data_IF_758719403620
#
_entry.id   IF_758719403620
#
_cell.length_a   1.000
_cell.length_b   1.000
_cell.length_c   1.000
_cell.angle_alpha   90.00
_cell.angle_beta   90.00
_cell.angle_gamma   90.00
#
_symmetry.space_group_name_H-M   'P 1'
#
loop_
_entity.id
_entity.type
_entity.pdbx_description
1 polymer ?
#
# COMPACT_ATOMS: atom_id res chain seq x y z
N UNK A 1 -11.64 34.91 -3.53
CA UNK A 1 -10.83 34.28 -4.91
C UNK A 1 -10.88 32.73 -5.21
N UNK A 2 -11.32 32.09 -3.97
CA UNK A 2 -11.70 30.58 -3.75
C UNK A 2 -13.28 30.67 -4.66
N UNK A 3 -14.51 31.30 -4.59
CA UNK A 3 -15.13 31.52 -4.98
C UNK A 3 -15.48 31.50 -6.23
N UNK A 4 -14.49 32.36 -7.26
CA UNK A 4 -14.35 32.69 -8.12
C UNK A 4 -13.90 31.39 -9.19
N UNK A 5 -12.73 30.71 -8.56
CA UNK A 5 -12.29 29.41 -9.14
C UNK A 5 -12.49 28.19 -8.87
N UNK A 6 -14.19 28.11 -8.02
CA UNK A 6 -14.81 27.44 -8.05
C UNK A 6 -16.08 26.98 -8.73
N UNK A 7 -16.58 28.57 -9.62
CA UNK A 7 -17.51 28.52 -10.52
C UNK A 7 -16.67 28.62 -11.84
N UNK A 8 -15.34 28.79 -12.52
CA UNK A 8 -14.78 28.12 -13.32
C UNK A 8 -14.67 27.03 -13.40
N UNK A 9 -14.28 26.43 -12.21
CA UNK A 9 -14.12 24.07 -12.61
C UNK A 9 -15.74 23.71 -12.93
N UNK A 10 -16.50 24.27 -12.06
CA UNK A 10 -17.52 23.95 -12.82
C UNK A 10 -18.36 23.56 -13.92
N UNK A 11 -17.66 25.09 -14.83
CA UNK A 11 -18.46 25.60 -15.95
C UNK A 11 -17.43 24.51 -16.89
N UNK A 12 -16.16 24.64 -16.53
CA UNK A 12 -14.86 23.16 -17.60
C UNK A 12 -15.71 21.48 -17.74
N UNK A 13 -16.38 21.33 -16.12
CA UNK A 13 -16.98 20.03 -16.21
C UNK A 13 -17.85 20.16 -16.49
N UNK A 14 -18.77 21.07 -16.75
CA UNK A 14 -20.11 21.15 -17.63
C UNK A 14 -19.84 20.99 -18.99
N UNK A 15 -18.35 21.67 -19.40
CA UNK A 15 -18.93 21.76 -20.90
C UNK A 15 -18.04 20.64 -21.87
N UNK A 16 -17.02 19.74 -20.80
CA UNK A 16 -16.85 18.94 -21.24
C UNK A 16 -17.85 17.40 -21.16
N UNK A 17 -18.17 16.89 -20.38
CA UNK A 17 -18.70 16.22 -19.52
C UNK A 17 -20.52 16.24 -20.34
N UNK A 18 -21.14 17.25 -20.74
CA UNK A 18 -22.48 17.57 -21.38
C UNK A 18 -21.99 16.44 -22.56
N UNK A 19 -21.39 17.27 -23.85
CA UNK A 19 -21.64 16.58 -25.03
C UNK A 19 -20.92 15.48 -24.88
N UNK A 20 -20.17 15.10 -24.20
CA UNK A 20 -19.70 13.59 -24.17
C UNK A 20 -20.38 12.46 -23.61
N UNK A 21 -21.62 12.46 -22.36
CA UNK A 21 -22.20 11.67 -21.68
C UNK A 21 -23.27 11.70 -22.52
N UNK A 22 -23.95 12.79 -23.44
CA UNK A 22 -25.55 12.96 -23.78
C UNK A 22 -26.50 13.10 -22.76
N UNK A 23 -26.34 13.27 -21.34
CA UNK A 23 -27.16 12.94 -20.58
C UNK A 23 -27.91 14.51 -20.18
N UNK A 24 -29.16 14.81 -19.82
CA UNK A 24 -29.27 16.15 -18.55
C UNK A 24 -27.96 16.42 -17.94
N UNK A 25 -28.22 17.26 -17.67
CA UNK A 25 -27.37 18.03 -16.98
C UNK A 25 -27.27 18.13 -15.12
N UNK A 26 -28.60 17.73 -14.87
CA UNK A 26 -29.09 17.36 -13.41
C UNK A 26 -28.51 16.13 -12.91
N UNK A 27 -28.96 15.20 -14.43
CA UNK A 27 -28.16 13.48 -13.49
C UNK A 27 -26.76 13.52 -13.89
N UNK A 28 -25.89 14.61 -14.52
CA UNK A 28 -24.60 15.02 -14.53
C UNK A 28 -23.85 14.66 -13.18
N UNK A 29 -24.57 16.25 -12.84
CA UNK A 29 -24.34 16.44 -11.36
C UNK A 29 -24.70 15.83 -10.12
N UNK A 30 -25.87 15.04 -9.91
CA UNK A 30 -26.10 14.13 -9.51
C UNK A 30 -25.34 13.31 -9.31
N UNK A 31 -24.95 12.24 -10.14
CA UNK A 31 -23.70 11.51 -10.56
C UNK A 31 -22.34 11.66 -9.82
N UNK A 32 -21.93 12.83 -10.16
CA UNK A 32 -20.80 13.46 -9.85
C UNK A 32 -20.77 14.04 -8.34
N UNK A 33 -21.35 14.56 -8.02
CA UNK A 33 -21.76 14.85 -6.69
C UNK A 33 -21.92 13.74 -5.14
N UNK A 34 -22.68 12.65 -5.99
CA UNK A 34 -22.94 11.75 -4.94
C UNK A 34 -21.52 10.40 -5.15
N UNK A 35 -20.55 10.96 -6.20
CA UNK A 35 -18.87 10.04 -6.68
C UNK A 35 -18.55 10.17 -5.61
N UNK A 36 -17.87 8.96 -5.21
CA UNK A 36 -16.55 9.27 -4.29
C UNK A 36 -15.40 10.66 -4.55
N UNK A 37 -15.42 11.19 -3.56
CA UNK A 37 -14.37 12.54 -3.97
C UNK A 37 -12.77 12.18 -4.70
N UNK A 38 -12.12 11.08 -4.78
CA UNK A 38 -11.18 11.07 -5.64
C UNK A 38 -11.34 11.13 -7.11
N UNK A 39 -13.08 10.13 -7.30
CA UNK A 39 -13.45 10.68 -8.47
C UNK A 39 -13.59 12.00 -9.17
N UNK A 40 -14.22 12.24 -8.10
CA UNK A 40 -14.15 13.82 -8.11
C UNK A 40 -13.04 14.68 -8.93
N UNK A 41 -12.11 14.77 -7.82
CA UNK A 41 -10.87 14.97 -7.93
C UNK A 41 -10.13 14.56 -9.12
N UNK A 42 -10.08 13.30 -9.65
CA UNK A 42 -9.21 13.32 -10.92
C UNK A 42 -10.20 13.52 -11.74
N UNK A 43 -11.45 14.02 -12.45
CA UNK A 43 -12.08 14.23 -12.71
C UNK A 43 -12.17 15.66 -13.19
N UNK A 44 -11.73 16.19 -12.28
CA UNK A 44 -11.47 17.76 -12.01
C UNK A 44 -10.04 18.16 -12.59
N UNK A 45 -9.36 17.43 -11.98
CA UNK A 45 -7.73 17.41 -13.14
C UNK A 45 -7.71 17.16 -14.01
N UNK A 46 -8.45 16.14 -14.86
CA UNK A 46 -8.46 15.77 -16.25
C UNK A 46 -9.17 16.91 -17.21
N UNK A 47 -10.06 17.73 -16.94
CA UNK A 47 -11.14 18.55 -17.12
C UNK A 47 -10.53 20.07 -17.15
N UNK A 48 -10.20 20.31 -16.18
CA UNK A 48 -9.89 21.53 -15.54
C UNK A 48 -8.50 22.19 -16.37
N UNK A 49 -8.51 23.31 -16.97
CA UNK A 49 -6.95 23.62 -17.56
C UNK A 49 -6.36 24.67 -16.16
N UNK A 50 -5.22 23.42 -15.64
CA UNK A 50 -3.83 24.40 -15.01
C UNK A 50 -2.53 23.72 -15.56
N UNK A 51 -1.81 25.07 -16.25
CA UNK A 51 -0.41 24.70 -16.37
C UNK A 51 0.49 24.02 -16.38
N UNK A 52 0.09 22.70 -16.51
CA UNK A 52 1.01 21.22 -16.98
C UNK A 52 0.15 20.62 -18.13
N UNK A 53 0.41 19.80 -18.88
CA UNK A 53 -0.52 19.46 -19.67
C UNK A 53 -1.28 18.20 -19.11
N UNK A 54 -2.67 18.37 -18.92
CA UNK A 54 -3.20 17.28 -18.87
C UNK A 54 -3.23 15.99 -19.88
N UNK A 55 -3.44 14.51 -19.62
CA UNK A 55 -2.79 13.82 -20.52
C UNK A 55 -4.25 13.81 -21.74
N UNK A 56 -3.88 13.83 -22.98
CA UNK A 56 -4.89 13.52 -24.09
C UNK A 56 -5.62 12.39 -23.90
N UNK A 57 -6.60 12.44 -24.22
CA UNK A 57 -7.62 10.87 -24.54
C UNK A 57 -7.92 11.00 -26.12
N UNK A 58 -7.21 10.21 -26.43
CA UNK A 58 -7.63 9.66 -27.99
C UNK A 58 -8.63 8.58 -27.84
N UNK A 59 -9.78 8.76 -28.47
CA UNK A 59 -10.92 7.80 -28.39
C UNK A 59 -12.13 7.91 -27.47
N UNK A 60 -12.02 8.87 -26.42
CA UNK A 60 -12.72 8.82 -25.51
C UNK A 60 -14.33 8.90 -25.70
N UNK A 61 -14.72 9.52 -26.28
CA UNK A 61 -16.49 9.57 -27.06
C UNK A 61 -16.43 7.98 -27.60
N UNK A 62 -16.03 7.79 -28.36
CA UNK A 62 -16.04 6.56 -28.60
C UNK A 62 -15.89 4.99 -27.64
N UNK A 63 -14.94 5.29 -25.95
CA UNK A 63 -15.33 4.52 -25.18
C UNK A 63 -16.56 5.07 -24.39
N UNK A 64 -16.67 6.16 -23.92
CA UNK A 64 -17.99 6.45 -23.59
C UNK A 64 -19.56 6.14 -23.74
N UNK A 65 -19.55 5.81 -25.54
CA UNK A 65 -20.36 5.45 -26.13
C UNK A 65 -20.76 3.86 -26.20
N UNK A 66 -19.38 2.79 -25.33
CA UNK A 66 -19.58 1.99 -25.65
C UNK A 66 -20.01 1.55 -24.29
N UNK A 67 -19.91 2.14 -23.17
CA UNK A 67 -20.45 1.99 -21.97
C UNK A 67 -22.00 2.87 -21.75
N UNK A 68 -22.45 2.83 -22.61
CA UNK A 68 -23.77 3.45 -23.34
C UNK A 68 -24.70 2.52 -22.00
N UNK A 69 -24.64 1.49 -21.74
CA UNK A 69 -25.84 0.70 -20.77
C UNK A 69 -25.30 0.74 -19.46
N UNK A 70 -24.17 0.85 -19.15
CA UNK A 70 -23.83 1.17 -17.77
C UNK A 70 -24.65 2.33 -16.97
N UNK A 71 -24.27 2.61 -15.88
CA UNK A 71 -25.17 3.92 -15.35
C UNK A 71 -24.07 5.36 -15.26
N UNK A 72 -24.41 5.95 -15.28
CA UNK A 72 -23.66 6.95 -14.88
C UNK A 72 -22.70 6.84 -13.78
N UNK A 73 -23.00 6.72 -12.65
CA UNK A 73 -21.69 6.26 -11.75
C UNK A 73 -20.60 5.55 -12.52
N UNK A 74 -21.39 4.37 -12.81
CA UNK A 74 -20.28 3.27 -13.63
C UNK A 74 -19.43 4.38 -14.81
N UNK A 75 -20.07 5.16 -15.29
CA UNK A 75 -18.86 5.56 -16.27
C UNK A 75 -18.46 6.51 -15.66
N UNK A 76 -18.54 7.38 -15.01
CA UNK A 76 -17.94 8.37 -14.55
C UNK A 76 -16.88 7.45 -13.43
N UNK A 77 -17.07 6.86 -12.88
CA UNK A 77 -15.81 5.84 -12.23
C UNK A 77 -15.05 5.04 -13.19
N UNK A 78 -15.59 4.72 -14.34
CA UNK A 78 -14.65 3.96 -15.47
C UNK A 78 -13.87 5.40 -16.27
N UNK A 79 -13.87 6.22 -16.49
CA UNK A 79 -13.69 7.27 -16.96
C UNK A 79 -12.21 7.74 -15.83
N UNK A 80 -12.73 7.64 -14.67
CA UNK A 80 -11.29 8.25 -13.43
C UNK A 80 -10.58 7.22 -13.06
N UNK A 81 -10.80 5.79 -13.90
CA UNK A 81 -9.87 4.76 -13.61
C UNK A 81 -8.51 5.15 -14.42
N UNK A 82 -9.40 4.89 -15.76
CA UNK A 82 -8.66 5.92 -17.19
C UNK A 82 -7.95 6.99 -17.02
N UNK A 83 -8.17 8.05 -16.09
CA UNK A 83 -7.38 9.52 -15.84
C UNK A 83 -6.36 8.81 -15.34
N UNK A 84 -6.63 8.70 -14.05
CA UNK A 84 -5.70 8.19 -13.04
C UNK A 84 -4.47 7.22 -13.24
N UNK A 85 -4.80 6.25 -14.32
CA UNK A 85 -3.92 5.69 -14.68
C UNK A 85 -2.72 6.53 -15.69
N UNK A 86 -3.25 7.23 -16.53
CA UNK A 86 -2.74 8.10 -17.08
C UNK A 86 -2.00 9.00 -16.86
N UNK A 87 -2.16 9.58 -15.96
CA UNK A 87 -1.86 10.58 -14.54
C UNK A 87 -0.55 9.77 -13.85
N UNK A 88 -0.62 9.09 -13.50
CA UNK A 88 0.18 8.49 -12.68
C UNK A 88 0.98 7.77 -13.38
N UNK A 89 1.10 7.45 -14.65
CA UNK A 89 2.26 6.98 -15.36
C UNK A 89 3.35 8.16 -16.23
N UNK A 90 2.49 9.24 -16.34
CA UNK A 90 3.04 10.17 -17.04
C UNK A 90 4.04 11.19 -15.92
N UNK A 91 3.57 11.05 -14.45
CA UNK A 91 4.05 11.61 -13.44
C UNK A 91 5.78 10.25 -12.90
N UNK A 92 4.96 9.05 -13.44
CA UNK A 92 6.52 8.37 -13.09
C UNK A 92 7.40 8.67 -14.09
N UNK A 93 7.10 8.76 -15.37
CA UNK A 93 7.81 9.19 -16.51
C UNK A 93 8.48 10.48 -16.43
N UNK A 94 8.10 11.82 -15.58
CA UNK A 94 8.39 13.15 -15.21
C UNK A 94 9.66 12.76 -13.78
N UNK A 95 9.32 11.90 -13.26
CA UNK A 95 10.13 11.25 -12.06
C UNK A 95 11.56 10.81 -12.46
N UNK A 96 11.09 9.91 -13.67
CA UNK A 96 12.34 9.13 -13.90
C UNK A 96 13.31 9.94 -14.52
N UNK A 97 12.66 11.12 -15.66
CA UNK A 97 13.33 12.26 -16.03
C UNK A 97 14.03 12.87 -15.35
N UNK A 98 13.64 13.34 -14.40
CA UNK A 98 14.24 14.59 -13.12
C UNK A 98 15.44 13.34 -12.66
N UNK A 99 16.00 11.88 -12.79
CA UNK A 99 16.22 11.60 -11.62
C UNK A 99 17.36 10.98 -12.54
N UNK A 100 17.65 11.39 -14.52
CA UNK A 100 18.25 10.58 -15.05
C UNK A 100 18.40 9.72 -15.18
N UNK A 101 17.07 9.13 -14.95
CA UNK A 101 16.70 7.19 -15.22
C UNK A 101 16.34 7.40 -16.94
N UNK A 102 16.05 6.45 -17.26
CA UNK A 102 15.46 5.86 -18.69
C UNK A 102 14.28 6.34 -18.38
N UNK A 103 13.57 7.12 -19.73
CA UNK A 103 12.41 8.14 -19.71
C UNK A 103 11.74 8.10 -21.14
N UNK A 104 10.71 8.58 -21.68
CA UNK A 104 10.24 8.51 -22.58
C UNK A 104 10.02 9.86 -22.92
N UNK A 105 10.59 10.60 -23.64
CA UNK A 105 10.61 12.10 -24.15
C UNK A 105 9.54 12.74 -24.41
N UNK A 106 8.53 11.72 -25.28
CA UNK A 106 7.39 12.04 -26.12
C UNK A 106 6.13 12.36 -24.90
N UNK A 107 6.24 11.73 -23.50
CA UNK A 107 5.22 12.18 -22.55
C UNK A 107 5.72 13.02 -21.87
N UNK A 108 6.72 13.85 -22.12
CA UNK A 108 6.95 15.09 -21.42
C UNK A 108 6.41 16.30 -22.41
N UNK A 109 6.03 16.26 -23.78
CA UNK A 109 5.73 17.20 -23.89
C UNK A 109 4.32 17.32 -24.81
N UNK A 110 3.37 16.27 -25.26
CA UNK A 110 2.25 16.14 -25.59
C UNK A 110 1.72 14.92 -25.05
N UNK A 111 1.57 14.19 -23.75
CA UNK A 111 0.99 13.22 -23.11
C UNK A 111 0.05 12.99 -23.95
N UNK A 112 -0.66 11.64 -24.41
CA UNK A 112 -1.72 11.26 -25.19
C UNK A 112 -2.00 9.53 -24.41
N UNK A 113 -3.39 9.24 -23.87
CA UNK A 113 -3.60 7.73 -24.14
C UNK A 113 -4.95 7.59 -24.84
N UNK A 114 -4.17 6.51 -25.58
CA UNK A 114 -5.04 6.15 -26.53
C UNK A 114 -6.06 4.87 -26.28
N UNK A 115 -7.67 4.78 -26.05
CA UNK A 115 -8.33 4.35 -25.59
C UNK A 115 -9.18 3.35 -26.23
N UNK A 116 -8.65 3.35 -27.65
CA UNK A 116 -9.71 2.46 -28.94
C UNK A 116 -9.49 0.92 -28.89
N UNK A 117 -8.01 0.08 -27.84
CA UNK A 117 -8.48 -1.09 -27.25
C UNK A 117 -9.26 -1.35 -26.03
N UNK A 118 -9.56 -0.87 -25.39
CA UNK A 118 -10.74 -0.80 -24.32
C UNK A 118 -11.88 -0.31 -24.81
N UNK A 119 -12.11 0.22 -25.83
CA UNK A 119 -13.12 0.27 -26.65
C UNK A 119 -13.63 -1.10 -27.35
N UNK A 120 -12.65 -1.52 -28.27
CA UNK A 120 -13.21 -2.51 -28.83
C UNK A 120 -13.26 -3.51 -28.07
N UNK A 121 -12.57 -3.58 -26.52
CA UNK A 121 -13.09 -4.92 -25.16
C UNK A 121 -14.17 -4.72 -24.93
N UNK A 122 -14.92 -3.52 -24.72
CA UNK A 122 -15.91 -3.45 -24.11
C UNK A 122 -16.69 -3.69 -25.40
N UNK A 123 -17.14 -3.43 -26.26
CA UNK A 123 -18.00 -3.79 -27.54
C UNK A 123 -17.79 -5.82 -27.67
N UNK A 124 -16.89 -6.02 -27.61
CA UNK A 124 -16.78 -7.38 -27.71
C UNK A 124 -17.27 -7.92 -26.41
N UNK A 125 -17.22 -7.93 -25.36
CA UNK A 125 -17.51 -8.27 -24.18
C UNK A 125 -17.57 -6.94 -22.93
N UNK A 126 -18.51 -6.82 -22.56
CA UNK A 126 -19.67 -5.87 -21.79
C UNK A 126 -18.63 -5.98 -20.37
N UNK A 127 -18.28 -6.83 -19.95
CA UNK A 127 -17.63 -7.87 -18.45
C UNK A 127 -16.03 -7.04 -18.54
N UNK A 128 -15.28 -6.67 -20.09
CA UNK A 128 -13.66 -6.30 -19.85
C UNK A 128 -13.35 -5.08 -19.28
N UNK A 129 -14.80 -4.14 -18.52
CA UNK A 129 -14.59 -3.20 -17.89
C UNK A 129 -14.29 -3.17 -16.40
N UNK A 130 -14.40 -4.99 -15.88
CA UNK A 130 -14.29 -4.97 -14.76
C UNK A 130 -12.71 -5.38 -14.33
N UNK A 131 -12.12 -5.65 -15.41
CA UNK A 131 -10.31 -5.63 -15.95
C UNK A 131 -9.69 -4.32 -15.30
N UNK A 132 -8.42 -4.76 -15.05
CA UNK A 132 -7.33 -3.86 -15.34
C UNK A 132 -6.87 -3.09 -16.19
N UNK A 133 -6.66 -2.08 -16.23
CA UNK A 133 -6.10 -1.01 -17.28
C UNK A 133 -4.93 -1.27 -17.03
N UNK A 134 -3.99 -1.50 -18.29
CA UNK A 134 -2.29 -1.47 -18.97
C UNK A 134 -2.29 -0.70 -19.63
N UNK A 135 -0.91 0.19 -19.40
CA UNK A 135 -0.56 1.24 -20.60
C UNK A 135 0.77 0.83 -20.88
N UNK A 136 0.74 1.02 -22.57
CA UNK A 136 1.75 -0.02 -23.31
C UNK A 136 2.43 1.69 -23.84
N UNK A 137 3.44 1.90 -24.09
CA UNK A 137 4.09 3.04 -24.62
C UNK A 137 4.09 2.35 -26.23
N UNK A 138 3.84 3.31 -27.25
CA UNK A 138 4.04 2.64 -28.44
C UNK A 138 5.29 3.23 -29.07
N UNK A 139 6.06 2.55 -29.90
CA UNK A 139 6.85 2.47 -30.56
C UNK A 139 6.90 3.56 -31.45
N UNK A 140 5.94 3.52 -32.24
CA UNK A 140 5.49 4.06 -33.58
C UNK A 140 5.07 6.15 -33.27
N UNK A 141 4.50 5.77 -31.59
CA UNK A 141 4.05 7.22 -31.20
C UNK A 141 4.82 7.85 -30.09
N UNK A 142 6.01 7.68 -29.76
CA UNK A 142 6.46 8.31 -28.43
C UNK A 142 5.80 9.06 -27.55
N UNK A 143 4.85 9.46 -27.97
CA UNK A 143 3.68 10.50 -26.91
C UNK A 143 2.93 9.93 -26.61
N UNK A 144 2.26 8.35 -26.94
CA UNK A 144 1.47 8.06 -26.93
C UNK A 144 0.92 6.13 -26.70
N UNK A 145 0.36 6.47 -25.37
CA UNK A 145 0.24 5.40 -24.07
C UNK A 145 -0.86 4.92 -24.62
N UNK A 146 -1.13 3.06 -25.68
CA UNK A 146 -2.38 2.81 -25.68
C UNK A 146 -2.39 1.54 -24.21
N UNK A 147 -3.88 1.88 -23.98
CA UNK A 147 -4.78 1.32 -22.97
C UNK A 147 -5.10 0.50 -23.51
N UNK A 148 -5.03 -0.48 -22.74
CA UNK A 148 -5.84 -2.11 -22.68
C UNK A 148 -5.95 -2.62 -21.61
N UNK A 149 -7.73 -3.60 -21.65
CA UNK A 149 -7.69 -4.29 -20.51
C UNK A 149 -6.70 -5.84 -20.42
N UNK A 150 -6.53 -5.49 -19.20
CA UNK A 150 -5.82 -7.00 -18.53
C UNK A 150 -6.50 -7.49 -17.02
N UNK A 151 -6.70 -8.74 -17.51
CA UNK A 151 -7.40 -9.93 -16.90
C UNK A 151 -6.99 -10.06 -15.50
N UNK A 152 -8.01 -9.56 -14.39
CA UNK A 152 -7.13 -9.13 -13.34
C UNK A 152 -7.11 -10.83 -12.97
N UNK A 153 -5.69 -11.46 -12.23
CA UNK A 153 -5.63 -12.69 -11.67
C UNK A 153 -6.35 -13.29 -10.83
N UNK A 154 -6.57 -14.48 -11.05
CA UNK A 154 -7.52 -14.97 -9.53
C UNK A 154 -6.57 -14.85 -8.33
N UNK A 155 -6.98 -14.97 -7.02
CA UNK A 155 -6.21 -14.97 -6.02
C UNK A 155 -7.00 -15.63 -4.86
N UNK A 156 -6.88 -16.65 -4.33
CA UNK A 156 -7.62 -17.45 -3.17
C UNK A 156 -6.34 -18.42 -2.53
N UNK A 157 -6.79 -18.08 -1.09
CA UNK A 157 -6.03 -19.06 0.11
C UNK A 157 -6.84 -20.06 0.30
N UNK A 158 -8.08 -20.28 -0.12
CA UNK A 158 -8.92 -21.18 0.35
C UNK A 158 -8.24 -22.54 0.39
N UNK A 159 -7.79 -22.87 -0.02
CA UNK A 159 -6.94 -24.30 -0.33
C UNK A 159 -6.04 -24.50 0.71
N UNK A 160 -5.44 -23.66 1.78
CA UNK A 160 -4.71 -23.95 2.63
C UNK A 160 -5.65 -24.12 4.24
N UNK A 161 -4.67 -25.08 5.08
CA UNK A 161 -5.53 -25.22 6.08
C UNK A 161 -5.98 -23.89 7.13
N UNK A 162 -7.31 -23.96 7.43
CA UNK A 162 -7.75 -23.45 8.23
C UNK A 162 -7.45 -23.18 9.69
N UNK A 163 -6.59 -22.00 10.06
CA UNK A 163 -6.59 -22.34 11.97
C UNK A 163 -7.93 -21.33 12.42
N UNK A 164 -8.48 -22.38 13.34
CA UNK A 164 -9.69 -21.96 13.85
C UNK A 164 -9.37 -21.05 15.29
N UNK A 165 -8.18 -21.24 15.84
CA UNK A 165 -8.17 -20.20 16.68
C UNK A 165 -6.17 -19.67 16.38
N UNK A 166 -6.47 -17.88 16.93
CA UNK A 166 -5.16 -18.29 17.18
C UNK A 166 -4.35 -18.45 18.64
N UNK A 167 -5.42 -19.15 19.43
CA UNK A 167 -4.32 -19.76 20.54
C UNK A 167 -3.68 -21.00 20.09
N UNK A 168 -4.24 -21.96 18.81
CA UNK A 168 -3.41 -22.77 18.88
C UNK A 168 -2.33 -22.50 18.33
N UNK A 169 -1.22 -23.83 18.14
CA UNK A 169 0.25 -23.43 17.66
C UNK A 169 0.27 -22.89 16.49
N UNK A 170 0.40 -21.56 15.93
CA UNK A 170 0.95 -20.87 14.91
C UNK A 170 1.70 -21.85 13.74
N UNK A 171 1.57 -21.28 13.03
CA UNK A 171 2.69 -21.98 11.75
C UNK A 171 3.84 -21.45 12.12
N UNK A 172 5.43 -21.49 12.46
CA UNK A 172 6.24 -21.36 13.04
C UNK A 172 6.49 -21.56 14.26
N UNK A 173 5.52 -21.90 14.98
CA UNK A 173 6.03 -21.91 16.45
C UNK A 173 6.65 -23.75 16.81
N UNK A 174 7.47 -23.73 17.29
CA UNK A 174 7.77 -25.28 17.77
C UNK A 174 7.27 -25.42 18.95
N UNK A 175 6.58 -24.64 19.89
CA UNK A 175 6.19 -24.41 21.02
C UNK A 175 4.90 -23.49 21.70
N UNK A 176 3.73 -23.73 22.11
CA UNK A 176 3.13 -22.62 22.88
C UNK A 176 4.04 -21.46 23.31
N UNK A 177 3.38 -20.16 22.32
CA UNK A 177 4.14 -18.90 22.97
C UNK A 177 3.02 -17.70 24.00
N UNK A 178 3.28 -17.49 25.00
CA UNK A 178 2.53 -16.33 25.46
C UNK A 178 2.74 -14.69 25.12
N UNK A 179 4.35 -14.58 25.28
CA UNK A 179 5.05 -12.99 24.95
C UNK A 179 5.60 -13.04 23.56
N UNK A 180 5.04 -12.14 22.72
CA UNK A 180 4.84 -12.10 21.29
C UNK A 180 5.72 -10.87 21.12
N UNK A 181 6.55 -10.33 19.89
CA UNK A 181 7.21 -9.63 19.17
C UNK A 181 6.98 -9.22 17.69
N UNK A 182 5.96 -8.43 17.63
CA UNK A 182 5.67 -7.57 16.27
C UNK A 182 6.37 -7.25 15.35
N UNK A 183 7.17 -7.57 14.75
CA UNK A 183 8.35 -6.78 13.60
C UNK A 183 7.24 -6.00 11.83
N UNK A 184 7.25 -5.34 11.62
CA UNK A 184 7.00 -5.06 10.58
C UNK A 184 7.96 -4.75 9.41
N UNK A 185 7.78 -5.38 8.18
CA UNK A 185 8.76 -5.71 7.24
C UNK A 185 9.31 -4.81 6.66
N UNK A 186 8.52 -3.78 5.97
CA UNK A 186 9.19 -2.40 5.40
C UNK A 186 8.58 -1.60 5.03
N UNK A 187 6.83 -1.83 4.42
CA UNK A 187 5.99 -1.16 4.18
C UNK A 187 5.70 0.27 5.63
N UNK A 188 5.05 0.97 5.38
CA UNK A 188 4.54 2.06 6.31
C UNK A 188 3.49 1.35 7.21
N UNK A 189 2.63 0.63 6.33
CA UNK A 189 1.41 0.11 7.24
C UNK A 189 1.77 -1.12 7.81
N UNK A 190 2.85 -1.56 8.11
CA UNK A 190 3.17 -3.01 8.55
C UNK A 190 2.93 -3.43 10.01
N UNK A 191 4.03 -2.05 10.67
CA UNK A 191 3.46 -1.48 12.20
C UNK A 191 2.17 -1.69 12.79
N UNK A 192 1.20 -1.21 11.85
CA UNK A 192 -0.07 -0.95 11.58
C UNK A 192 -0.82 -2.60 11.77
N UNK A 193 -0.40 -3.11 10.96
CA UNK A 193 -0.58 -4.71 10.94
C UNK A 193 -0.28 -5.70 12.18
N UNK A 194 1.02 -5.40 12.58
CA UNK A 194 1.29 -5.68 13.49
C UNK A 194 0.64 -5.40 14.89
N UNK A 195 0.10 -4.30 14.89
CA UNK A 195 -0.89 -4.24 16.17
C UNK A 195 -1.72 -4.50 15.70
N UNK A 196 -2.29 -4.67 14.75
CA UNK A 196 -3.67 -5.38 14.93
C UNK A 196 -3.83 -6.49 15.41
N UNK A 197 -2.73 -7.45 14.98
CA UNK A 197 -2.08 -9.01 14.80
C UNK A 197 -1.98 -8.93 17.16
N UNK A 198 -1.45 -8.01 17.53
CA UNK A 198 -1.07 -8.16 19.20
C UNK A 198 -2.66 -7.62 19.50
N UNK A 199 -3.50 -7.12 19.33
CA UNK A 199 -5.62 -6.74 19.56
C UNK A 199 -5.46 -7.95 19.59
N UNK A 200 -5.40 -8.65 18.64
CA UNK A 200 -6.22 -10.10 18.35
C UNK A 200 -5.53 -10.66 19.34
N UNK A 201 -4.23 -11.20 19.53
CA UNK A 201 -3.58 -12.06 20.48
C UNK A 201 -4.07 -11.96 21.91
N UNK A 202 -4.49 -10.77 22.21
CA UNK A 202 -4.95 -10.37 23.44
C UNK A 202 -6.30 -10.55 24.25
N UNK A 203 -7.01 -10.91 23.00
CA UNK A 203 -8.35 -11.56 23.22
C UNK A 203 -8.24 -13.12 23.91
N UNK A 204 -7.02 -13.54 23.85
CA UNK A 204 -6.59 -15.07 23.65
C UNK A 204 -5.55 -14.91 24.97
N UNK A 205 -5.55 -13.69 25.64
CA UNK A 205 -4.40 -13.97 26.73
C UNK A 205 -2.93 -14.29 26.37
N UNK A 206 -2.60 -14.49 24.70
CA UNK A 206 -1.29 -14.06 24.36
C UNK A 206 -0.79 -12.68 24.45
N UNK A 207 0.29 -11.80 24.68
CA UNK A 207 0.66 -10.55 25.06
C UNK A 207 1.60 -10.24 23.53
N UNK A 208 1.34 -9.07 22.72
CA UNK A 208 2.61 -8.49 22.21
C UNK A 208 2.82 -6.94 22.50
N UNK A 209 3.63 -6.91 23.18
CA UNK A 209 4.02 -5.98 24.12
C UNK A 209 4.99 -4.78 23.37
N UNK A 210 5.83 -5.27 22.16
CA UNK A 210 6.85 -5.17 21.61
C UNK A 210 6.42 -5.14 20.39
N UNK A 211 6.76 -3.54 19.54
CA UNK A 211 6.66 -3.67 18.24
C UNK A 211 7.92 -3.20 17.50
N UNK A 212 8.35 -3.68 16.44
CA UNK A 212 9.37 -2.76 15.98
C UNK A 212 8.73 -2.30 14.24
N UNK A 213 8.72 -1.24 13.73
CA UNK A 213 8.73 -0.62 12.54
C UNK A 213 10.11 -0.48 11.67
N UNK A 214 9.76 -1.00 10.65
CA UNK A 214 11.12 -1.41 10.05
C UNK A 214 10.93 -0.04 9.05
N UNK A 215 12.11 0.65 8.41
CA UNK A 215 11.88 1.84 7.74
C UNK A 215 13.23 1.58 6.58
N UNK A 216 13.12 2.32 5.72
CA UNK A 216 14.13 2.62 4.77
C UNK A 216 15.19 3.47 5.29
N UNK A 217 16.70 3.44 5.49
CA UNK A 217 17.31 4.65 5.82
C UNK A 217 17.17 6.23 5.43
N UNK A 218 16.87 6.21 3.68
CA UNK A 218 16.37 7.22 3.01
C UNK A 218 14.78 7.05 2.90
N UNK A 219 14.33 8.41 2.77
CA UNK A 219 12.71 8.92 2.57
C UNK A 219 12.61 8.33 0.98
N UNK A 220 11.73 6.80 1.05
CA UNK A 220 11.08 5.90 -0.03
C UNK A 220 10.02 7.09 -0.72
N UNK A 221 9.38 8.06 0.06
CA UNK A 221 7.63 7.85 -0.24
C UNK A 221 7.63 9.20 0.02
N UNK A 222 6.76 10.21 -0.72
CA UNK A 222 6.03 11.07 -0.07
C UNK A 222 5.41 11.74 1.30
N UNK A 223 5.82 12.35 2.23
CA UNK A 223 5.43 12.66 3.12
C UNK A 223 4.24 13.88 3.18
N UNK A 224 4.43 14.89 4.24
CA UNK A 224 3.55 16.01 3.90
C UNK A 224 4.09 16.82 2.89
N UNK A 225 3.47 17.98 2.49
CA UNK A 225 3.86 18.71 1.28
C UNK A 225 4.91 19.48 1.65
N UNK A 226 6.03 19.15 0.54
CA UNK A 226 7.60 19.91 1.02
C UNK A 226 8.18 18.99 0.90
N UNK A 227 7.87 17.91 1.48
CA UNK A 227 8.91 16.43 1.69
C UNK A 227 9.93 16.25 0.43
N UNK A 228 11.38 16.26 0.84
CA UNK A 228 12.57 16.26 0.21
C UNK A 228 11.99 14.10 0.27
N UNK A 229 12.37 13.42 -1.22
CA UNK A 229 12.72 12.18 -1.81
C UNK A 229 13.93 11.92 -1.66
N UNK A 230 14.74 10.35 -1.07
CA UNK A 230 15.65 10.38 -1.24
C UNK A 230 16.89 11.07 0.17
N UNK A 231 16.45 11.36 0.72
CA UNK A 231 16.86 12.44 1.83
C UNK A 231 17.40 11.27 2.99
N UNK A 232 18.60 11.39 4.20
CA UNK A 232 18.70 10.76 4.89
C UNK A 232 17.04 11.10 6.07
N UNK A 233 16.71 9.90 6.69
CA UNK A 233 15.43 10.23 7.21
C UNK A 233 16.50 10.12 8.70
N UNK A 234 15.43 11.74 9.58
CA UNK A 234 16.20 12.18 10.53
C UNK A 234 14.94 11.65 11.83
N UNK A 235 15.34 11.12 13.12
CA UNK A 235 14.55 10.94 13.72
C UNK A 235 14.74 11.48 15.38
N UNK A 236 13.85 12.30 15.50
CA UNK A 236 13.78 13.51 16.93
C UNK A 236 12.88 12.79 17.72
N UNK A 237 13.09 13.25 19.29
CA UNK A 237 12.57 13.54 20.49
C UNK A 237 12.07 11.96 20.48
N UNK A 238 12.94 11.17 20.17
CA UNK A 238 13.34 9.65 20.52
C UNK A 238 13.49 8.98 21.92
N UNK A 239 13.06 7.87 22.50
CA UNK A 239 13.92 7.70 23.58
C UNK A 239 14.96 6.77 23.71
N UNK A 240 15.97 7.12 22.97
CA UNK A 240 17.04 6.67 22.92
C UNK A 240 16.99 5.35 21.84
N UNK A 241 18.37 4.56 21.54
CA UNK A 241 18.37 3.78 20.86
C UNK A 241 18.19 2.40 21.90
N UNK A 242 18.18 1.22 20.86
CA UNK A 242 18.52 -0.01 21.63
C UNK A 242 19.62 -0.74 22.21
N UNK A 243 19.85 -0.67 23.17
CA UNK A 243 21.64 -1.14 23.58
C UNK A 243 21.37 -2.85 23.50
N UNK A 244 23.12 -3.48 22.76
CA UNK A 244 23.27 -4.73 22.93
C UNK A 244 24.69 -4.82 23.82
N UNK A 245 24.96 -5.68 24.30
CA UNK A 245 26.23 -5.47 25.10
C UNK A 245 26.51 -4.05 26.02
N UNK A 246 25.57 -3.51 26.72
CA UNK A 246 25.69 -2.26 27.25
C UNK A 246 26.23 -1.12 26.14
N UNK A 247 26.03 -1.48 24.87
CA UNK A 247 26.63 -0.22 23.84
C UNK A 247 25.25 -0.22 23.05
N UNK A 248 24.64 1.18 22.69
CA UNK A 248 23.99 1.76 21.66
C UNK A 248 24.14 1.08 20.33
N UNK A 249 22.64 0.46 19.74
CA UNK A 249 22.71 -0.05 18.64
C UNK A 249 22.73 0.83 17.47
N UNK A 250 23.39 1.73 16.20
CA UNK A 250 22.95 2.89 15.43
C UNK A 250 21.29 2.02 14.68
N UNK A 251 21.02 3.15 14.25
CA UNK A 251 19.75 3.27 13.76
C UNK A 251 18.54 2.69 14.33
N UNK A 252 18.26 2.36 15.63
CA UNK A 252 17.78 1.92 16.27
C UNK A 252 17.01 2.81 17.52
N UNK A 253 15.54 3.35 17.04
CA UNK A 253 15.02 4.67 17.92
C UNK A 253 13.47 4.22 18.59
N UNK A 254 13.60 4.11 20.35
CA UNK A 254 12.51 3.84 21.26
C UNK A 254 11.32 4.75 20.45
N UNK A 255 10.29 5.10 20.31
CA UNK A 255 9.61 5.67 20.17
C UNK A 255 8.43 6.41 21.14
N UNK A 256 8.33 7.42 21.27
CA UNK A 256 7.88 8.17 22.41
C UNK A 256 6.39 9.14 21.75
N UNK A 257 5.51 9.14 22.49
CA UNK A 257 4.43 9.68 22.01
C UNK A 257 4.97 11.72 21.15
N UNK A 258 6.24 12.21 21.10
CA UNK A 258 6.79 13.32 20.96
C UNK A 258 7.43 12.89 19.81
N UNK A 259 7.96 11.53 19.18
CA UNK A 259 9.02 11.01 18.32
C UNK A 259 8.29 11.42 16.90
N UNK A 260 9.16 12.27 16.27
CA UNK A 260 8.60 12.77 14.96
C UNK A 260 9.74 12.76 14.07
N UNK A 261 9.53 12.09 12.80
CA UNK A 261 10.80 11.53 11.42
C UNK A 261 10.73 12.91 10.28
N UNK A 262 11.90 13.32 9.61
CA UNK A 262 12.15 13.89 8.50
C UNK A 262 11.07 12.58 7.60
N UNK A 263 10.71 13.39 6.77
CA UNK A 263 10.21 12.42 5.68
C UNK A 263 8.44 11.98 5.79
N UNK A 264 7.75 11.19 5.88
CA UNK A 264 6.56 10.26 6.07
C UNK A 264 6.64 10.71 7.30
N UNK A 265 5.90 11.02 7.90
CA UNK A 265 6.05 11.43 9.73
C UNK A 265 5.03 9.90 9.84
N UNK A 266 5.50 9.49 10.89
CA UNK A 266 5.28 8.79 11.68
C UNK A 266 3.77 8.05 11.44
N UNK A 267 2.63 8.18 10.54
CA UNK A 267 1.94 8.21 9.78
C UNK A 267 0.73 6.84 10.31
N UNK A 268 1.48 5.73 10.85
CA UNK A 268 1.47 4.29 11.11
C UNK A 268 1.80 3.68 12.25
N UNK A 269 2.25 4.79 13.31
CA UNK A 269 2.79 4.10 14.71
C UNK A 269 1.93 3.76 15.73
N UNK A 270 1.41 3.14 16.34
CA UNK A 270 -0.04 2.84 17.09
C UNK A 270 0.87 3.51 18.45
N UNK A 271 0.73 4.56 18.37
CA UNK A 271 1.46 5.22 19.80
C UNK A 271 0.52 5.03 21.21
N UNK A 272 0.89 4.24 21.86
CA UNK A 272 0.03 4.28 23.34
C UNK A 272 -0.68 2.80 23.19
N UNK A 273 -0.63 2.50 22.40
CA UNK A 273 -1.28 0.72 22.25
C UNK A 273 -0.16 -0.73 23.20
N UNK A 274 1.15 -0.61 22.36
CA UNK A 274 1.99 -1.27 23.02
C UNK A 274 2.92 -0.57 24.38
N UNK A 275 3.54 -1.33 25.30
CA UNK A 275 4.18 -0.94 26.29
C UNK A 275 5.78 -0.14 25.40
N UNK A 276 6.32 -1.02 24.44
CA UNK A 276 7.58 -1.11 23.75
C UNK A 276 7.40 -0.93 22.43
N UNK A 277 7.57 0.21 21.27
CA UNK A 277 7.58 0.59 19.73
C UNK A 277 9.00 0.64 19.74
N UNK A 278 9.37 0.97 18.89
CA UNK A 278 10.81 0.86 18.39
C UNK A 278 10.91 1.38 16.35
N UNK A 279 11.43 2.14 16.17
CA UNK A 279 12.08 2.33 14.75
C UNK A 279 13.29 1.60 14.36
N UNK A 280 13.21 1.03 13.34
CA UNK A 280 14.47 0.66 12.67
C UNK A 280 14.74 1.03 11.31
N UNK A 281 15.85 1.63 11.56
CA UNK A 281 16.02 2.30 9.96
C UNK A 281 17.61 1.48 9.38
N UNK A 282 16.70 0.36 8.38
CA UNK A 282 17.53 -0.77 7.96
C UNK A 282 18.20 -0.30 6.57
N UNK A 283 19.64 -0.16 7.00
CA UNK A 283 20.41 0.42 5.83
C UNK A 283 21.09 -0.16 4.54
N UNK A 284 20.07 -1.20 4.31
CA UNK A 284 21.02 -2.44 3.47
C UNK A 284 21.15 -1.96 1.69
N UNK A 285 20.33 -0.55 1.02
CA UNK A 285 20.62 0.04 0.54
C UNK A 285 21.79 0.79 0.13
N UNK A 286 22.56 1.37 1.33
CA UNK A 286 23.14 2.72 1.28
C UNK A 286 24.32 1.75 1.15
N UNK A 287 25.22 2.22 0.26
CA UNK A 287 26.54 1.97 0.37
C UNK A 287 27.47 3.47 0.61
N UNK A 288 27.68 4.70 0.81
CA UNK A 288 28.20 5.48 1.58
C UNK A 288 27.09 6.47 2.45
N UNK A 289 27.92 7.12 2.83
CA UNK A 289 27.66 8.36 3.63
C UNK A 289 26.99 8.23 5.10
N UNK A 290 26.94 6.99 5.87
CA UNK A 290 26.35 6.54 6.95
C UNK A 290 27.82 6.96 8.12
N UNK A 291 27.75 7.76 8.99
CA UNK A 291 28.73 7.85 9.73
C UNK A 291 29.04 6.68 10.26
N UNK A 292 30.14 5.78 10.95
CA UNK A 292 31.05 4.64 11.90
C UNK A 292 29.99 4.59 12.84
N UNK A 293 29.72 5.64 13.46
CA UNK A 293 29.16 5.37 14.87
C UNK A 293 27.40 4.81 14.91
N UNK A 294 26.94 5.29 13.00
CA UNK A 294 24.98 4.85 13.33
C UNK A 294 25.18 4.02 12.15
N UNK A 295 26.86 2.97 11.45
CA UNK A 295 26.04 1.64 11.05
C UNK A 295 26.16 0.41 11.99
N UNK A 296 24.68 0.12 11.54
CA UNK A 296 24.47 -1.66 11.82
C UNK A 296 23.90 -2.24 10.90
N UNK A 297 24.11 -3.43 10.87
CA UNK A 297 23.77 -4.64 10.57
C UNK A 297 21.96 -4.57 11.15
N UNK A 298 21.21 -5.28 10.20
CA UNK A 298 19.58 -5.41 10.44
C UNK A 298 19.46 -6.56 10.94
N UNK A 299 20.52 -7.55 11.33
CA UNK A 299 20.10 -8.43 12.41
C UNK A 299 20.82 -8.39 13.85
N UNK A 300 21.69 -7.51 13.87
CA UNK A 300 22.21 -6.56 15.01
C UNK A 300 21.09 -5.63 15.50
N UNK A 301 20.61 -5.05 14.91
CA UNK A 301 19.61 -4.34 15.55
C UNK A 301 18.52 -5.05 15.91
N UNK A 302 17.75 -5.60 15.26
CA UNK A 302 16.49 -6.41 15.37
C UNK A 302 17.08 -7.29 17.04
N UNK A 303 18.22 -7.85 17.04
CA UNK A 303 18.98 -8.44 18.09
C UNK A 303 19.08 -7.60 19.15
N UNK A 304 19.35 -6.59 19.19
CA UNK A 304 19.43 -5.01 19.97
C UNK A 304 18.24 -4.98 20.79
N UNK A 305 17.11 -4.67 19.35
CA UNK A 305 15.27 -4.78 20.01
C UNK A 305 14.91 -5.59 20.64
N UNK A 306 15.03 -7.05 20.53
CA UNK A 306 14.17 -7.66 20.45
C UNK A 306 14.87 -8.34 22.07
N UNK A 307 16.26 -8.25 22.17
CA UNK A 307 17.09 -8.32 23.95
C UNK A 307 16.32 -7.13 24.99
N UNK A 308 15.48 -6.29 24.64
CA UNK A 308 14.82 -5.39 25.52
C UNK A 308 13.55 -6.42 26.31
N UNK A 309 13.40 -6.76 25.50
CA UNK A 309 12.46 -7.86 26.09
C UNK A 309 12.78 -9.08 27.37
N UNK A 310 12.43 -8.62 28.41
CA UNK A 310 12.71 -9.93 29.21
C UNK A 310 12.80 -11.43 29.20
N UNK A 311 11.30 -11.21 28.47
CA UNK A 311 10.46 -12.96 28.40
C UNK A 311 9.68 -12.61 26.87
N UNK A 312 10.30 -13.55 26.01
CA UNK A 312 9.82 -13.31 24.45
C UNK A 312 9.83 -14.57 23.89
N UNK A 313 8.81 -15.34 23.65
CA UNK A 313 8.55 -16.78 23.11
C UNK A 313 8.51 -16.94 21.62
N UNK A 314 7.65 -15.89 20.91
CA UNK A 314 7.68 -15.82 19.66
C UNK A 314 7.62 -14.56 18.84
N UNK A 315 8.19 -14.42 17.86
CA UNK A 315 8.34 -13.19 17.00
C UNK A 315 7.83 -13.89 15.66
N UNK A 316 7.03 -12.48 15.48
CA UNK A 316 6.50 -12.40 13.96
C UNK A 316 6.50 -11.46 13.46
N UNK A 317 7.08 -11.62 11.83
CA UNK A 317 7.25 -10.71 11.28
C UNK A 317 5.85 -10.51 10.71
N UNK A 318 5.48 -9.12 9.93
CA UNK A 318 4.45 -8.76 9.74
C UNK A 318 4.48 -8.11 8.38
N UNK A 319 3.25 -8.20 7.22
CA UNK A 319 3.08 -7.62 6.37
C UNK A 319 1.73 -7.48 5.88
N UNK A 320 1.55 -6.18 5.23
CA UNK A 320 0.35 -5.60 5.09
C UNK A 320 0.31 -5.67 3.06
N UNK A 321 -0.08 -6.83 2.47
CA UNK A 321 -0.60 -6.83 1.52
C UNK A 321 -0.01 -8.26 0.92
N UNK A 322 1.23 -9.04 0.86
CA UNK A 322 1.73 -9.79 0.53
C UNK A 322 2.63 -9.69 -0.62
N UNK A 323 3.86 -8.51 -0.50
CA UNK A 323 5.04 -8.65 -0.77
C UNK A 323 6.07 -9.16 -0.91
N UNK A 324 5.47 -9.64 0.71
CA UNK A 324 6.75 -10.29 1.73
C UNK A 324 6.83 -11.69 1.02
N UNK A 325 6.37 -12.34 -0.13
CA UNK A 325 5.90 -13.27 -0.81
C UNK A 325 7.12 -12.91 -2.06
N UNK A 326 7.32 -12.03 -2.43
CA UNK A 326 8.66 -12.10 -3.53
C UNK A 326 7.58 -10.72 -4.50
N UNK A 327 8.35 -10.42 -5.53
CA UNK A 327 7.97 -9.85 -6.85
C UNK A 327 7.77 -10.67 -8.15
N UNK A 328 6.63 -9.93 -8.26
CA UNK A 328 6.58 -10.58 -9.96
C UNK A 328 7.49 -9.50 -10.52
N UNK A 329 7.66 -10.32 -11.74
CA UNK A 329 9.43 -9.33 -12.78
C UNK A 329 8.83 -8.13 -13.52
N UNK A 330 7.92 -7.74 -13.06
CA UNK A 330 7.18 -6.41 -13.41
C UNK A 330 6.81 -5.05 -12.73
N UNK A 331 6.63 -5.22 -12.10
CA UNK A 331 7.33 -3.94 -11.28
C UNK A 331 8.39 -3.52 -10.22
N UNK A 332 8.91 -2.42 -9.83
CA UNK A 332 9.64 -1.59 -9.02
C UNK A 332 8.49 -1.48 -7.36
N UNK A 333 8.45 -2.88 -6.81
CA UNK A 333 8.00 -2.62 -5.59
C UNK A 333 9.31 -2.68 -4.20
N UNK A 334 8.65 -2.56 -2.99
CA UNK A 334 10.22 -2.69 -2.07
C UNK A 334 10.18 -4.04 -1.73
N UNK A 335 10.33 -4.92 -2.49
CA UNK A 335 10.71 -6.49 -2.13
C UNK A 335 11.74 -6.73 -1.13
N UNK A 336 12.88 -5.83 -1.41
CA UNK A 336 13.73 -5.93 -0.81
C UNK A 336 14.12 -5.96 0.30
N UNK A 337 13.03 -4.68 0.81
CA UNK A 337 13.47 -4.61 2.72
C UNK A 337 12.72 -5.60 3.30
N UNK A 338 11.54 -6.18 2.78
CA UNK A 338 10.81 -7.14 3.58
C UNK A 338 11.55 -8.91 3.78
N UNK A 339 12.27 -8.81 2.24
CA UNK A 339 12.84 -10.16 2.09
C UNK A 339 14.37 -9.58 2.73
N UNK A 340 14.78 -8.33 3.19
CA UNK A 340 15.98 -8.08 4.03
C UNK A 340 15.33 -8.72 5.66
N UNK A 341 14.26 -7.83 5.96
CA UNK A 341 14.02 -8.14 7.38
C UNK A 341 13.78 -9.91 7.82
N UNK A 342 13.35 -10.29 6.63
CA UNK A 342 12.87 -12.39 6.87
C UNK A 342 14.04 -12.69 7.18
N UNK A 343 15.08 -12.47 6.33
CA UNK A 343 16.78 -12.75 6.14
C UNK A 343 17.53 -12.63 7.66
N UNK A 344 17.76 -11.29 8.03
CA UNK A 344 17.97 -10.81 9.19
C UNK A 344 16.90 -11.51 10.31
N UNK A 345 16.03 -11.52 10.27
CA UNK A 345 15.09 -12.76 11.35
C UNK A 345 15.76 -14.06 11.73
N UNK A 346 16.14 -14.97 10.11
CA UNK A 346 16.26 -16.60 10.28
C UNK A 346 17.97 -15.75 10.93
N UNK A 347 18.75 -15.31 10.72
CA UNK A 347 19.91 -15.29 11.28
C UNK A 347 19.81 -15.41 12.89
N UNK A 348 18.66 -15.19 13.28
CA UNK A 348 18.25 -14.86 14.91
C UNK A 348 17.36 -16.53 15.78
N UNK A 349 17.42 -17.38 14.43
CA UNK A 349 16.75 -18.58 14.87
C UNK A 349 17.52 -19.29 15.88
N UNK A 350 18.64 -19.25 16.37
CA UNK A 350 19.30 -20.10 17.66
C UNK A 350 19.20 -19.20 18.77
N UNK A 351 18.13 -17.69 18.77
CA UNK A 351 18.02 -16.97 20.32
C UNK A 351 16.08 -17.33 19.85
N UNK A 352 15.49 -17.06 19.04
CA UNK A 352 14.33 -17.08 18.94
C UNK A 352 13.72 -18.15 18.07
N UNK A 353 13.23 -19.57 18.42
CA UNK A 353 12.92 -20.56 17.99
C UNK A 353 11.75 -20.70 17.35
N UNK A 354 10.48 -19.61 17.59
CA UNK A 354 9.21 -19.78 16.98
C UNK A 354 9.13 -18.38 16.21
N UNK A 355 9.88 -18.50 15.33
CA UNK A 355 9.54 -17.08 14.14
C UNK A 355 8.35 -17.69 13.15
N UNK A 356 7.43 -16.89 12.84
CA UNK A 356 6.28 -16.48 12.01
C UNK A 356 6.12 -15.83 11.36
N UNK A 357 6.05 -15.80 9.91
CA UNK A 357 5.27 -14.63 8.91
C UNK A 357 3.95 -14.79 9.04
N UNK A 358 3.84 -13.41 9.56
CA UNK A 358 2.05 -12.64 8.87
C UNK A 358 1.98 -11.94 7.91
N UNK A 359 0.66 -12.40 6.92
CA UNK A 359 0.59 -11.36 6.04
C UNK A 359 -1.15 -11.26 6.57
N UNK A 360 -0.92 -9.89 6.65
CA UNK A 360 -2.70 -9.30 6.51
C UNK A 360 -3.23 -8.75 5.55
N UNK A 361 -4.35 -8.88 5.43
CA UNK A 361 -4.84 -8.42 3.69
C UNK A 361 -3.91 -9.13 2.41
N UNK A 362 -3.95 -10.20 2.32
CA UNK A 362 -2.80 -10.86 1.42
C UNK A 362 -3.73 -10.93 -0.25
N UNK A 363 -3.09 -10.48 -0.96
CA UNK A 363 -3.37 -10.01 -2.05
C UNK A 363 -3.83 -8.11 -2.59
N UNK A 364 -3.32 -7.78 -1.72
CA UNK A 364 -2.64 -6.10 -2.23
C UNK A 364 -0.95 -6.27 -2.48
N UNK A 365 -0.60 -5.86 -3.29
CA UNK A 365 0.84 -5.91 -4.13
C UNK A 365 1.43 -7.29 -3.92
N UNK A 366 0.99 -8.66 -3.70
CA UNK A 366 1.69 -10.00 -3.78
C UNK A 366 1.28 -9.94 -4.74
N UNK A 367 2.40 -11.35 -5.38
CA UNK A 367 3.13 -11.82 -6.47
C UNK A 367 1.22 -12.94 -7.21
N UNK A 368 1.38 -13.05 -8.29
CA UNK A 368 0.47 -14.45 -8.52
C UNK A 368 0.27 -15.55 -7.96
N UNK A 369 1.83 -15.80 -7.82
CA UNK A 369 2.33 -17.09 -7.47
C UNK A 369 2.33 -17.23 -5.59
N UNK A 370 1.62 -16.52 -5.07
CA UNK A 370 1.34 -15.74 -3.57
C UNK A 370 0.89 -17.75 -3.01
N UNK A 371 -0.04 -17.78 -3.51
CA UNK A 371 -1.29 -18.74 -2.93
C UNK A 371 -0.33 -20.01 -2.82
N UNK A 372 0.66 -20.50 -3.45
CA UNK A 372 1.13 -21.46 -4.36
C UNK A 372 2.33 -21.63 -3.02
N UNK A 373 3.16 -20.36 -3.00
CA UNK A 373 4.51 -20.27 -1.86
C UNK A 373 4.05 -20.37 -0.47
N UNK A 374 2.85 -19.64 -0.28
CA UNK A 374 2.01 -19.97 1.27
C UNK A 374 2.16 -21.21 1.34
N UNK A 375 1.17 -22.39 0.58
CA UNK A 375 0.73 -23.62 0.41
C UNK A 375 2.58 -24.39 0.79
N UNK A 376 3.12 -24.09 0.00
CA UNK A 376 4.36 -25.05 -0.22
C UNK A 376 5.39 -24.51 1.83
N UNK A 377 5.17 -23.52 1.92
CA UNK A 377 5.66 -23.04 3.58
C UNK A 377 4.90 -23.62 4.40
N UNK A 378 4.12 -24.64 4.16
CA UNK A 378 2.84 -24.81 5.22
C UNK A 378 2.12 -24.19 6.36
N UNK A 379 1.84 -22.90 5.32
CA UNK A 379 0.92 -21.63 5.66
C UNK A 379 -0.48 -21.91 5.95
N UNK A 380 -1.10 -21.52 7.04
CA UNK A 380 -2.52 -21.33 7.48
C UNK A 380 -3.12 -20.21 7.16
N UNK A 381 -4.51 -20.18 6.95
CA UNK A 381 -5.37 -19.16 6.95
C UNK A 381 -6.44 -18.52 8.31
N UNK A 382 -6.55 -17.73 8.80
CA UNK A 382 -6.93 -17.27 9.89
C UNK A 382 -7.96 -16.64 9.07
N UNK A 383 -9.36 -16.59 9.26
CA UNK A 383 -10.29 -16.16 9.40
C UNK A 383 -11.01 -15.82 10.16
N UNK A 384 -11.08 -14.28 10.40
CA UNK A 384 -11.51 -13.05 11.50
C UNK A 384 -12.76 -13.24 11.60
N UNK A 385 -13.10 -13.71 13.28
CA UNK A 385 -14.61 -13.62 13.47
C UNK A 385 -15.43 -12.12 13.45
N UNK A 386 -16.62 -12.51 13.74
CA UNK A 386 -17.74 -11.20 13.19
C UNK A 386 -17.01 -9.84 14.75
N UNK A 387 -16.63 -10.92 15.89
CA UNK A 387 -15.79 -9.49 16.58
C UNK A 387 -14.87 -9.13 16.13
N UNK A 388 -13.92 -10.01 16.04
CA UNK A 388 -12.90 -9.65 15.33
C UNK A 388 -12.75 -8.64 14.43
N UNK A 389 -13.30 -8.91 13.41
CA UNK A 389 -13.65 -8.28 12.46
C UNK A 389 -14.15 -6.57 12.52
N UNK A 390 -14.82 -6.28 13.64
CA UNK A 390 -15.76 -5.10 14.43
C UNK A 390 -14.31 -4.50 14.62
N UNK A 391 -13.23 -4.99 16.36
CA UNK A 391 -12.02 -4.62 16.74
C UNK A 391 -11.42 -4.45 15.44
N UNK A 392 -10.54 -5.15 14.39
CA UNK A 392 -10.10 -4.63 13.29
C UNK A 392 -10.26 -3.16 12.78
N UNK A 393 -11.71 -2.90 12.44
CA UNK A 393 -12.25 -1.88 11.65
C UNK A 393 -12.15 -0.46 12.93
N UNK A 394 -12.77 -1.15 14.08
CA UNK A 394 -12.36 0.09 14.98
C UNK A 394 -11.17 0.71 15.45
N UNK A 395 -10.07 -0.31 15.47
CA UNK A 395 -8.82 0.22 15.72
C UNK A 395 -8.35 0.98 14.14
N UNK A 396 -8.61 0.60 13.24
CA UNK A 396 -8.16 0.98 11.95
C UNK A 396 -8.89 2.46 11.56
N UNK A 397 -10.43 3.05 11.89
CA UNK A 397 -10.64 4.21 11.50
C UNK A 397 -10.68 5.18 12.81
N UNK A 398 -11.83 4.62 13.71
CA UNK A 398 -11.50 5.77 14.89
C UNK A 398 -10.59 5.70 15.66
N UNK A 399 -9.50 5.00 15.93
CA UNK A 399 -8.34 4.77 16.86
C UNK A 399 -7.13 5.42 16.34
N UNK A 400 -6.79 4.74 15.06
CA UNK A 400 -5.48 4.93 14.39
C UNK A 400 -5.80 5.81 13.14
N UNK A 401 -6.88 6.28 12.66
CA UNK A 401 -7.17 7.12 11.70
C UNK A 401 -6.95 6.59 10.60
N UNK A 402 -6.55 5.62 10.30
CA UNK A 402 -6.19 4.94 9.29
C UNK A 402 -7.06 4.68 7.89
N UNK A 403 -8.37 5.59 8.13
CA UNK A 403 -9.47 5.95 7.18
C UNK A 403 -9.68 6.51 6.31
N UNK A 404 -8.54 7.18 6.19
CA UNK A 404 -8.27 8.11 4.92
C UNK A 404 -8.62 10.18 5.63
N UNK A 405 -9.52 9.95 7.07
CA UNK A 405 -9.68 11.41 7.46
C UNK A 405 -8.50 11.82 8.32
N UNK A 406 -8.09 11.29 8.05
CA UNK A 406 -6.14 12.81 8.65
C UNK A 406 -5.34 11.65 7.37
N UNK A 407 -5.13 13.11 7.31
CA UNK A 407 -4.40 13.62 5.62
C UNK A 407 -3.02 12.89 5.67
N UNK A 408 -2.37 12.74 7.26
CA UNK A 408 -1.14 12.36 7.62
C UNK A 408 -1.17 10.90 8.16
N UNK A 409 -2.34 10.45 8.17
CA UNK A 409 -2.78 8.59 8.64
C UNK A 409 -3.41 8.00 7.29
N UNK A 410 -2.58 7.09 6.95
CA UNK A 410 -3.11 6.61 5.79
C UNK A 410 -2.60 5.31 5.05
N UNK A 411 -3.24 4.58 4.19
CA UNK A 411 -2.34 3.36 4.08
C UNK A 411 -3.16 2.79 2.89
N UNK A 412 -2.53 2.50 1.47
CA UNK A 412 -3.60 1.50 0.44
C UNK A 412 -4.21 0.42 0.84
N UNK A 413 -3.03 -0.42 1.56
CA UNK A 413 -3.76 -1.47 1.78
C UNK A 413 -4.36 -1.69 3.20
N UNK A 414 -4.18 -0.77 3.73
CA UNK A 414 -5.46 -1.01 4.74
C UNK A 414 -6.50 -0.29 4.67
N UNK A 415 -6.42 0.74 3.68
CA UNK A 415 -8.16 0.92 2.53
C UNK A 415 -8.95 -0.10 2.29
N UNK A 416 -7.71 -0.89 1.58
CA UNK A 416 -7.91 -2.21 0.78
C UNK A 416 -8.75 -3.27 2.37
N UNK A 417 -7.96 -3.78 3.19
CA UNK A 417 -8.48 -4.53 4.38
C UNK A 417 -9.86 -3.79 4.73
N UNK A 418 -9.58 -2.50 5.25
CA UNK A 418 -11.00 -1.87 5.47
C UNK A 418 -12.23 -2.08 4.63
N UNK A 419 -12.01 -1.74 3.15
CA UNK A 419 -12.95 -2.20 2.85
C UNK A 419 -13.74 -3.64 2.22
N UNK A 420 -12.64 -4.68 2.54
CA UNK A 420 -12.72 -6.05 2.62
C UNK A 420 -13.47 -6.59 3.71
N UNK A 421 -12.98 -6.14 4.74
CA UNK A 421 -13.92 -6.79 5.84
C UNK A 421 -15.10 -5.50 6.09
N UNK A 422 -15.16 -4.68 5.60
CA UNK A 422 -16.68 -4.43 5.54
C UNK A 422 -17.64 -5.01 4.11
N UNK A 423 -16.80 -6.02 3.61
CA UNK A 423 -17.34 -6.94 2.69
C UNK A 423 -17.55 -6.27 1.15
N UNK A 424 -17.17 -5.04 0.74
CA UNK A 424 -17.12 -4.66 -0.43
C UNK A 424 -15.94 -5.84 -1.09
N UNK A 425 -16.10 -5.55 -2.59
CA UNK A 425 -15.36 -7.12 -3.41
C UNK A 425 -15.48 -5.74 -4.80
N UNK A 426 -14.55 -6.25 -5.63
CA UNK A 426 -14.13 -5.61 -6.76
C UNK A 426 -13.76 -3.95 -6.98
N UNK A 427 -13.68 -3.27 -7.81
CA UNK A 427 -12.78 -2.21 -7.95
C UNK A 427 -13.36 -1.08 -7.25
N UNK A 428 -12.89 -0.94 -6.13
CA UNK A 428 -13.35 0.31 -5.26
C UNK A 428 -12.04 1.31 -5.38
N UNK A 429 -13.01 2.77 -5.76
CA UNK A 429 -12.00 3.93 -5.00
C UNK A 429 -11.92 4.32 -3.68
N UNK A 430 -10.63 4.20 -3.65
CA UNK A 430 -10.32 4.48 -1.84
C UNK A 430 -10.13 5.67 -1.23
N UNK A 431 -10.58 6.27 -0.26
CA UNK A 431 -10.35 7.28 0.45
C UNK A 431 -9.26 7.83 0.71
N UNK A 432 -7.79 7.85 -0.30
CA UNK A 432 -6.65 8.38 0.32
C UNK A 432 -6.62 9.85 0.15
N UNK A 433 -6.12 10.71 1.03
CA UNK A 433 -6.00 12.02 0.58
C UNK A 433 -5.49 12.71 -0.67
N UNK A 434 -6.30 13.98 -0.64
CA UNK A 434 -6.61 14.35 -2.37
C UNK A 434 -4.65 14.65 -2.44
N UNK A 435 -4.30 15.83 -1.66
CA UNK A 435 -2.69 15.87 -1.84
C UNK A 435 -1.85 14.75 -2.20
N UNK A 436 -2.56 13.22 -2.40
CA UNK A 436 -1.60 12.42 -2.50
C UNK A 436 -2.03 11.82 -3.76
N UNK A 437 -3.33 12.01 -4.03
CA UNK A 437 -3.64 11.61 -5.31
C UNK A 437 -3.59 13.33 -6.61
N UNK A 438 -3.51 14.10 -5.91
CA UNK A 438 -3.91 15.18 -7.13
C UNK A 438 -2.35 15.75 -6.78
N UNK A 439 -1.24 14.95 -7.21
CA UNK A 439 0.03 15.66 -6.84
C UNK A 439 0.86 15.31 -8.47
N UNK A 440 1.96 16.09 -8.87
CA UNK A 440 2.71 15.57 -10.07
C UNK A 440 3.90 15.04 -9.59
N UNK A 441 4.30 14.83 -8.45
CA UNK A 441 5.66 14.62 -7.80
C UNK A 441 5.68 13.00 -7.97
N UNK A 442 4.51 12.23 -7.31
CA UNK A 442 4.66 10.99 -6.91
C UNK A 442 2.74 10.84 -6.65
N UNK A 443 2.24 10.70 -7.39
CA UNK A 443 0.16 10.58 -7.23
C UNK A 443 0.40 9.26 -6.69
N UNK A 444 -0.64 8.73 -5.75
CA UNK A 444 -0.85 7.43 -5.47
C UNK A 444 -2.08 6.99 -6.62
N UNK A 445 -2.32 6.23 -7.19
CA UNK A 445 -3.23 5.19 -7.27
C UNK A 445 -4.16 5.24 -6.47
N UNK A 446 -5.74 5.95 -7.22
CA UNK A 446 -6.55 5.47 -6.05
C UNK A 446 -7.80 4.46 -6.12
N UNK A 447 -7.36 3.90 -7.31
CA UNK A 447 -8.50 2.46 -7.06
C UNK A 447 -7.65 1.05 -6.73
N UNK A 448 -8.16 0.19 -6.32
CA UNK A 448 -7.53 -0.80 -6.22
C UNK A 448 -8.77 -2.00 -6.09
N UNK A 449 -8.65 -3.31 -6.98
CA UNK A 449 -9.73 -4.01 -6.38
C UNK A 449 -9.17 -4.88 -5.84
N UNK A 450 -10.66 -4.69 -4.75
CA UNK A 450 -10.70 -5.27 -3.30
C UNK A 450 -11.50 -6.77 -3.69
N UNK A 451 -10.56 -7.78 -3.22
CA UNK A 451 -10.78 -9.61 -3.34
C UNK A 451 -11.07 -9.88 -1.90
N UNK A 452 -11.77 -11.33 -1.90
CA UNK A 452 -12.26 -11.80 -0.89
C UNK A 452 -10.80 -12.35 0.12
N UNK A 453 -9.83 -12.61 -0.21
CA UNK A 453 -8.75 -12.75 0.56
C UNK A 453 -8.21 -11.56 1.35
N UNK A 454 -8.11 -10.55 0.97
CA UNK A 454 -7.79 -9.69 1.30
C UNK A 454 -8.27 -9.24 2.85
N UNK A 455 -9.83 -10.31 3.45
CA UNK A 455 -10.21 -10.06 4.54
C UNK A 455 -9.59 -10.97 5.38
N UNK A 456 -8.30 -11.84 5.05
CA UNK A 456 -7.82 -13.20 5.96
C UNK A 456 -6.28 -12.70 6.24
N UNK A 457 -6.19 -13.34 7.49
CA UNK A 457 -4.82 -13.42 7.70
C UNK A 457 -4.03 -14.71 7.44
N UNK A 458 -2.67 -14.67 6.38
CA UNK A 458 -2.04 -15.51 6.46
C UNK A 458 -0.80 -15.94 7.45
N UNK A 459 -0.65 -16.76 8.23
CA UNK A 459 0.83 -17.29 8.82
C UNK A 459 1.20 -18.55 8.02
N UNK A 460 2.54 -18.18 8.43
CA UNK A 460 3.54 -19.05 7.78
C UNK A 460 4.80 -19.32 8.52
N UNK A 461 5.61 -20.52 8.92
CA UNK A 461 6.65 -20.69 9.06
C UNK A 461 7.24 -20.00 8.39
N UNK A 462 8.21 -18.91 9.38
CA UNK A 462 9.45 -18.02 8.12
C UNK A 462 10.10 -18.26 7.86
N UNK A 463 10.94 -19.71 8.10
CA UNK A 463 12.09 -20.58 7.95
C UNK A 463 11.77 -21.24 6.47
N UNK A 464 10.45 -21.32 5.73
CA UNK A 464 9.99 -22.21 4.93
C UNK A 464 9.49 -21.53 4.29
N UNK A 465 9.14 -19.82 4.33
CA UNK A 465 8.82 -19.37 3.56
C UNK A 465 9.65 -19.08 3.08
N UNK A 466 10.93 -18.44 3.51
CA UNK A 466 11.86 -17.62 2.68
C UNK A 466 13.36 -17.91 1.85
N UNK A 467 12.81 -19.70 1.42
CA UNK A 467 13.94 -20.05 0.44
C UNK A 467 12.63 -20.03 -0.88
N UNK A 468 11.43 -19.82 -0.58
CA UNK A 468 10.47 -19.99 -1.56
C UNK A 468 10.61 -18.63 -2.55
N UNK A 469 10.95 -17.37 -1.62
CA UNK A 469 11.20 -16.00 -2.60
C UNK A 469 12.92 -15.99 -2.84
N UNK A 470 11.89 -15.52 -4.49
CA UNK A 470 13.54 -15.03 -5.54
C UNK A 470 14.13 -14.13 -5.52
#
# INVERSE_FOLDING_TARGET
MEQSKASDSAAYLTAHLLPLLRQPLSAIDSAYSQSHQNIQTILRRQIVPNSRPGCRIQGEEALVESLRDASLTEILFTLARVYDAGHVAICKNYASAKRGKPYNVGLLKDPCVDVSRLTEGIREDQQKRHEDIKLISSHAQPNVLQATWMPLPSMSFDHLPVLKSLSELLPGEVSPGKEYAGIGGGGGSDIISASLLGHLLRQIDKEMNLLVSTRTWRTGSQGKEGTSLGIKREVHRHGGAAVLNNKPVGGTYRIKPETWTEGRDLETVPVGSHQDIFLVLDQGEETQGIAENEKADLSDQFRAVLSQCAELDTVIVVDTGGDVFGSDFAGFTTPDQDVRVQRAMATLQDSYTNLVTAVLAPGVDAPADAPEKAKQAGGKVYKLRPEERTLVLDLLGPKYHMDGSDPDRYGKTNLCLQAALRGRRGWTCLDLPTNVVDTWENPWGCFAYVRECMSDIILMPLLDLLPLID
#
